data_IF_271107302486
#
_entry.id   IF_271107302486
#
_cell.length_a   1.000
_cell.length_b   1.000
_cell.length_c   1.000
_cell.angle_alpha   90.00
_cell.angle_beta   90.00
_cell.angle_gamma   90.00
#
_symmetry.space_group_name_H-M   'P 1'
#
loop_
_entity.id
_entity.type
_entity.pdbx_description
1 polymer ?
#
# COMPACT_ATOMS: atom_id res chain seq x y z
N UNK A 1 -43.76 -42.14 -18.37
CA UNK A 1 -44.74 -43.09 -17.16
C UNK A 1 -43.86 -42.07 -15.75
N UNK A 2 -44.23 -41.06 -15.31
CA UNK A 2 -43.78 -40.10 -14.13
C UNK A 2 -44.23 -41.27 -12.90
N UNK A 3 -43.25 -41.12 -12.03
CA UNK A 3 -43.37 -41.39 -10.44
C UNK A 3 -42.43 -40.91 -10.16
N UNK A 4 -42.90 -39.75 -9.03
CA UNK A 4 -42.07 -39.16 -8.01
C UNK A 4 -42.11 -39.92 -6.55
N UNK A 5 -40.93 -40.02 -5.88
CA UNK A 5 -40.80 -40.27 -4.65
C UNK A 5 -39.98 -39.25 -3.88
N UNK A 6 -40.98 -38.70 -3.28
CA UNK A 6 -41.39 -37.63 -2.09
C UNK A 6 -40.61 -37.78 -0.60
N UNK A 7 -39.95 -37.71 -0.13
CA UNK A 7 -39.04 -37.99 1.65
C UNK A 7 -39.38 -36.91 2.05
N UNK A 8 -40.24 -37.13 2.43
CA UNK A 8 -40.89 -36.59 3.92
C UNK A 8 -39.73 -36.71 5.43
N UNK A 9 -39.12 -35.99 5.51
CA UNK A 9 -38.13 -36.44 6.98
C UNK A 9 -38.63 -34.95 7.93
N UNK A 10 -39.67 -35.66 8.64
CA UNK A 10 -39.59 -34.64 9.96
C UNK A 10 -38.62 -33.95 10.43
N UNK A 11 -39.17 -32.72 10.73
CA UNK A 11 -38.37 -31.37 11.68
C UNK A 11 -38.15 -32.26 13.36
N UNK A 12 -36.86 -32.19 13.89
CA UNK A 12 -36.83 -31.90 15.06
C UNK A 12 -36.18 -31.15 15.69
N UNK A 13 -36.48 -30.10 16.15
CA UNK A 13 -36.12 -29.49 16.61
C UNK A 13 -35.19 -29.80 18.12
N UNK A 14 -33.74 -29.86 18.09
CA UNK A 14 -33.17 -29.96 19.47
C UNK A 14 -32.28 -28.99 19.86
N UNK A 15 -33.53 -28.19 21.06
CA UNK A 15 -32.19 -27.06 21.42
C UNK A 15 -31.41 -28.07 22.76
N UNK A 16 -30.06 -27.90 22.90
CA UNK A 16 -29.44 -27.98 23.74
C UNK A 16 -28.84 -26.98 24.87
N UNK A 17 -30.04 -27.31 26.14
CA UNK A 17 -29.68 -26.16 26.77
C UNK A 17 -28.74 -27.39 28.31
N UNK A 18 -27.32 -26.46 28.06
CA UNK A 18 -26.77 -27.00 28.99
C UNK A 18 -26.84 -26.10 30.18
N UNK A 19 -27.16 -26.49 31.76
CA UNK A 19 -27.57 -25.89 33.13
C UNK A 19 -26.42 -26.94 33.85
N UNK A 20 -25.26 -25.73 34.24
CA UNK A 20 -24.54 -26.18 35.59
C UNK A 20 -24.91 -25.56 36.82
N UNK A 21 -24.74 -25.93 37.68
CA UNK A 21 -25.08 -25.64 39.29
C UNK A 21 -24.19 -24.97 39.41
N UNK A 22 -25.36 -23.79 40.48
CA UNK A 22 -24.44 -22.81 41.25
C UNK A 22 -23.79 -23.32 42.93
N UNK A 23 -22.51 -23.38 43.05
CA UNK A 23 -22.25 -22.84 44.66
C UNK A 23 -20.66 -22.55 44.24
N UNK A 24 -20.11 -21.30 45.18
CA UNK A 24 -19.25 -21.36 45.94
C UNK A 24 -18.42 -20.06 45.21
N UNK A 25 -18.83 -19.05 45.69
CA UNK A 25 -18.15 -17.51 45.98
C UNK A 25 -16.89 -17.57 46.13
N UNK A 26 -15.72 -17.56 45.52
CA UNK A 26 -14.53 -17.13 45.75
C UNK A 26 -13.69 -15.53 45.44
N UNK A 27 -13.69 -14.94 46.45
CA UNK A 27 -13.22 -13.43 46.14
C UNK A 27 -12.79 -13.30 44.81
N UNK A 28 -13.27 -11.95 44.12
CA UNK A 28 -12.62 -10.97 42.79
C UNK A 28 -11.26 -10.85 42.86
N UNK A 29 -10.69 -11.18 42.29
CA UNK A 29 -9.05 -10.76 41.61
C UNK A 29 -9.43 -9.42 41.68
N UNK A 30 -8.63 -8.56 42.28
CA UNK A 30 -8.08 -7.18 42.81
C UNK A 30 -8.09 -6.53 41.00
N UNK A 31 -9.44 -6.31 40.48
CA UNK A 31 -8.91 -4.64 39.59
C UNK A 31 -7.93 -3.86 39.94
N UNK A 32 -6.60 -4.55 38.90
CA UNK A 32 -5.48 -3.79 38.60
C UNK A 32 -6.45 -2.68 37.50
N UNK A 33 -6.48 -1.42 37.55
CA UNK A 33 -6.72 -0.59 36.48
C UNK A 33 -5.41 -0.53 35.51
N UNK A 34 -5.89 -0.75 34.41
CA UNK A 34 -4.70 -0.18 33.12
C UNK A 34 -3.73 0.58 33.55
N UNK A 35 -2.44 -0.10 34.19
CA UNK A 35 -1.41 1.34 34.41
C UNK A 35 -1.34 1.41 33.03
N UNK A 36 -1.89 2.92 32.43
CA UNK A 36 -1.77 4.32 31.40
C UNK A 36 -0.13 4.29 31.45
N UNK A 37 0.67 3.52 30.52
CA UNK A 37 2.38 3.90 30.64
C UNK A 37 2.08 3.87 29.04
N UNK A 38 1.72 4.87 28.70
CA UNK A 38 1.95 5.53 27.22
C UNK A 38 3.07 5.91 27.38
N UNK A 39 4.61 5.22 27.12
CA UNK A 39 5.39 6.14 27.00
C UNK A 39 5.83 6.77 25.63
N UNK A 40 5.07 7.97 25.87
CA UNK A 40 5.23 8.87 24.64
C UNK A 40 6.81 8.71 24.38
N UNK A 41 7.36 8.99 23.20
CA UNK A 41 8.83 8.56 22.57
C UNK A 41 9.43 10.09 23.12
N UNK A 42 10.24 10.47 23.98
CA UNK A 42 10.93 11.51 24.42
C UNK A 42 12.45 11.76 23.89
N UNK A 43 12.90 11.48 22.57
CA UNK A 43 13.58 11.51 21.76
C UNK A 43 13.92 11.32 20.45
N UNK A 44 14.25 12.20 19.53
CA UNK A 44 14.40 12.00 18.46
C UNK A 44 15.81 11.48 18.00
N UNK A 45 15.92 11.03 16.50
CA UNK A 45 17.23 10.90 15.47
C UNK A 45 18.18 11.72 15.64
N UNK A 46 17.49 13.54 15.80
CA UNK A 46 18.10 14.84 15.65
C UNK A 46 18.15 15.16 17.07
N UNK A 47 18.44 14.70 18.48
CA UNK A 47 18.77 14.98 19.78
C UNK A 47 20.49 13.70 19.72
N UNK A 48 21.39 13.51 18.46
CA UNK A 48 22.56 13.01 18.57
C UNK A 48 22.37 11.62 19.17
N UNK A 49 21.59 10.65 18.84
CA UNK A 49 21.50 9.38 19.53
C UNK A 49 22.57 8.19 19.08
N UNK A 50 23.70 8.41 18.51
CA UNK A 50 24.40 7.68 18.22
C UNK A 50 26.16 7.99 18.37
N UNK A 51 27.11 7.47 18.75
CA UNK A 51 28.49 7.87 18.87
C UNK A 51 28.86 7.51 16.91
N UNK A 52 30.26 8.74 16.79
CA UNK A 52 30.78 8.65 15.75
C UNK A 52 31.86 7.18 15.98
N UNK A 53 32.02 6.54 17.18
CA UNK A 53 32.72 5.35 16.93
C UNK A 53 32.28 3.91 16.51
N UNK A 54 30.60 4.21 17.20
CA UNK A 54 29.78 3.41 16.82
C UNK A 54 29.30 3.38 15.27
N UNK A 55 29.13 4.20 14.49
CA UNK A 55 28.53 4.77 12.77
C UNK A 55 29.97 4.28 12.51
N UNK A 56 31.49 4.52 12.72
CA UNK A 56 32.76 3.93 12.14
C UNK A 56 32.23 2.24 12.06
N UNK A 57 32.19 1.83 13.43
CA UNK A 57 31.92 0.15 13.55
C UNK A 57 30.55 -0.29 12.11
N UNK A 58 29.72 0.45 12.45
CA UNK A 58 28.21 0.45 11.21
C UNK A 58 29.48 0.08 10.14
N UNK A 59 29.96 1.11 9.61
CA UNK A 59 30.08 1.11 8.39
C UNK A 59 31.07 0.09 7.63
N UNK A 60 31.99 -0.66 8.84
CA UNK A 60 32.51 -1.90 8.44
C UNK A 60 31.60 -2.91 8.15
N UNK A 61 30.72 -3.27 8.88
CA UNK A 61 29.85 -4.45 9.09
C UNK A 61 28.83 -4.23 7.64
N UNK A 62 28.60 -2.91 7.12
CA UNK A 62 27.82 -2.53 6.01
C UNK A 62 28.63 -3.03 4.97
N UNK A 63 29.68 -2.30 5.21
CA UNK A 63 30.89 -2.89 3.69
C UNK A 63 30.41 -4.51 3.60
N UNK A 64 30.92 -5.27 4.45
CA UNK A 64 30.78 -6.68 4.50
C UNK A 64 29.62 -7.07 4.01
N UNK A 65 28.29 -6.58 4.51
CA UNK A 65 26.61 -7.45 4.85
C UNK A 65 25.97 -6.78 3.78
N UNK A 66 26.23 -5.09 3.51
CA UNK A 66 24.93 -4.54 3.01
C UNK A 66 25.80 -3.92 1.39
N UNK A 67 26.70 -3.33 1.56
CA UNK A 67 26.95 -2.82 0.16
C UNK A 67 26.98 -3.40 -1.00
N UNK A 68 26.99 -4.79 -1.13
CA UNK A 68 26.81 -5.14 -2.42
C UNK A 68 25.30 -4.75 -2.76
N UNK A 69 24.27 -4.94 -2.80
CA UNK A 69 22.78 -4.71 -2.62
C UNK A 69 22.73 -2.87 -2.78
N UNK A 70 23.16 -2.19 -1.73
CA UNK A 70 22.66 -0.76 -1.36
C UNK A 70 23.38 0.04 -1.74
N UNK A 71 24.67 -0.02 -2.17
CA UNK A 71 25.74 0.50 -2.86
C UNK A 71 26.64 0.56 -1.18
N UNK A 72 27.86 1.06 -1.85
CA UNK A 72 29.10 1.95 -0.38
C UNK A 72 28.26 2.36 -0.04
N UNK A 73 27.96 3.72 -0.79
CA UNK A 73 27.32 4.95 -0.03
C UNK A 73 26.17 5.19 0.27
N UNK A 74 25.30 3.76 0.52
CA UNK A 74 23.76 3.70 0.80
C UNK A 74 23.04 4.55 -0.62
N UNK A 75 23.09 4.92 -1.80
CA UNK A 75 22.47 5.23 -2.95
C UNK A 75 21.73 3.92 -3.20
N UNK A 76 21.84 3.06 -3.07
CA UNK A 76 21.04 1.56 -3.74
C UNK A 76 21.37 1.60 -5.00
N UNK A 77 20.59 0.73 -5.67
CA UNK A 77 20.78 0.60 -7.09
C UNK A 77 19.89 -0.10 -7.85
N UNK A 78 19.65 -1.17 -8.65
CA UNK A 78 19.13 -1.88 -9.47
C UNK A 78 18.36 -3.27 -8.86
N UNK A 79 19.16 -3.57 -7.73
CA UNK A 79 18.73 -4.68 -6.81
C UNK A 79 18.44 -4.25 -5.68
N UNK A 80 18.47 -3.08 -5.24
CA UNK A 80 17.94 -2.91 -3.83
C UNK A 80 18.02 -1.56 -3.59
N UNK A 81 17.00 -0.85 -2.62
CA UNK A 81 16.48 0.82 -2.51
C UNK A 81 17.63 1.33 -1.58
N UNK A 82 17.87 3.13 -2.22
CA UNK A 82 18.50 3.54 -1.30
C UNK A 82 18.10 3.97 0.18
N UNK A 83 19.46 3.91 1.13
CA UNK A 83 19.37 3.45 2.15
C UNK A 83 19.42 5.35 2.98
N UNK A 84 19.78 6.28 2.16
CA UNK A 84 20.48 7.51 2.36
C UNK A 84 19.55 8.41 2.11
N UNK A 85 18.22 8.17 1.28
CA UNK A 85 17.83 9.07 0.25
C UNK A 85 16.57 9.38 1.24
N UNK A 86 16.12 10.88 0.43
CA UNK A 86 14.17 11.41 1.05
C UNK A 86 13.70 10.54 1.16
N UNK A 87 13.18 9.41 0.03
CA UNK A 87 12.50 8.41 0.26
C UNK A 87 12.54 7.43 2.00
N UNK A 88 13.73 7.36 1.56
CA UNK A 88 14.53 6.15 3.29
C UNK A 88 14.10 7.01 4.25
N UNK A 89 14.30 8.57 4.77
CA UNK A 89 14.08 9.24 5.78
C UNK A 89 12.50 9.28 6.06
N UNK A 90 11.76 9.10 5.18
CA UNK A 90 10.23 9.54 4.77
C UNK A 90 9.55 8.20 5.04
N UNK A 91 9.96 7.26 4.88
CA UNK A 91 9.63 5.94 4.80
C UNK A 91 9.85 5.12 6.58
N UNK A 92 10.75 6.23 7.28
CA UNK A 92 10.74 5.81 8.40
C UNK A 92 10.17 6.94 9.46
N UNK A 93 10.02 8.04 8.96
CA UNK A 93 9.35 9.39 9.55
C UNK A 93 8.00 8.58 10.52
N UNK A 94 8.06 9.25 12.02
CA UNK A 94 7.31 8.80 12.59
C UNK A 94 7.44 7.44 13.09
N UNK A 95 7.72 6.69 12.93
CA UNK A 95 7.75 5.66 13.14
C UNK A 95 9.36 5.76 14.55
N UNK A 96 9.42 3.85 15.33
CA UNK A 96 10.76 4.55 16.43
C UNK A 96 11.80 3.75 15.52
N UNK A 97 12.93 3.75 16.11
CA UNK A 97 14.28 3.27 15.61
C UNK A 97 13.91 2.02 15.54
N UNK A 98 13.36 1.47 16.57
CA UNK A 98 13.49 -0.01 17.12
C UNK A 98 12.44 -0.89 15.58
N UNK A 99 11.87 -0.10 15.33
CA UNK A 99 11.40 -0.50 14.08
C UNK A 99 12.12 -0.50 12.87
N UNK A 100 12.75 0.36 12.70
CA UNK A 100 13.85 -0.17 12.07
C UNK A 100 14.82 -1.18 12.10
N UNK A 101 15.41 -0.95 13.44
CA UNK A 101 16.43 -2.39 13.65
C UNK A 101 15.71 -3.69 13.62
N UNK A 102 14.32 -3.44 13.43
CA UNK A 102 13.82 -5.27 13.85
C UNK A 102 13.28 -5.20 12.08
N UNK A 103 13.30 -4.62 11.05
CA UNK A 103 12.91 -4.59 9.98
C UNK A 103 14.42 -5.29 9.43
N UNK A 104 15.52 -4.59 9.66
CA UNK A 104 16.37 -4.90 9.23
C UNK A 104 17.13 -6.49 10.09
N UNK A 105 16.78 -6.63 11.01
CA UNK A 105 17.07 -8.15 11.35
C UNK A 105 15.81 -8.94 10.85
N UNK A 106 14.75 -8.81 10.77
CA UNK A 106 13.83 -10.31 10.15
C UNK A 106 14.21 -10.43 8.96
N UNK A 107 14.71 -9.24 7.85
CA UNK A 107 14.88 -9.15 6.67
C UNK A 107 16.19 -9.86 6.08
N UNK A 108 16.96 -9.23 6.72
CA UNK A 108 18.21 -8.60 5.90
C UNK A 108 19.64 -9.16 6.84
N UNK A 109 20.44 -9.37 6.01
CA UNK A 109 21.28 -9.25 4.75
C UNK A 109 19.89 -10.47 4.09
N UNK A 110 19.43 -10.20 2.96
CA UNK A 110 18.35 -11.04 2.25
C UNK A 110 18.98 -12.42 2.13
N UNK A 111 20.08 -12.65 1.78
CA UNK A 111 20.50 -13.75 1.60
C UNK A 111 20.81 -15.08 3.01
N UNK A 112 20.64 -13.95 4.05
CA UNK A 112 20.69 -14.86 5.79
C UNK A 112 20.20 -13.58 6.37
N UNK A 113 18.51 -13.94 6.39
CA UNK A 113 17.81 -12.94 7.50
C UNK A 113 18.04 -13.38 8.84
N UNK A 114 18.14 -12.36 9.71
CA UNK A 114 18.02 -12.96 11.37
C UNK A 114 19.92 -13.14 11.16
N UNK A 115 20.65 -12.95 10.25
CA UNK A 115 22.10 -13.69 11.07
C UNK A 115 23.24 -12.37 11.66
N UNK A 116 22.39 -11.09 11.88
CA UNK A 116 22.59 -10.43 12.57
C UNK A 116 22.36 -9.91 13.64
N UNK A 117 23.23 -10.24 14.86
CA UNK A 117 22.98 -9.70 16.39
C UNK A 117 22.32 -8.49 16.64
N UNK A 118 21.56 -7.99 17.45
CA UNK A 118 21.32 -6.91 18.36
C UNK A 118 22.35 -5.49 17.99
N UNK A 119 23.01 -6.20 18.78
CA UNK A 119 24.17 -4.89 18.61
C UNK A 119 25.04 -4.98 17.20
N UNK A 120 24.73 -5.31 16.14
CA UNK A 120 25.83 -5.32 14.99
C UNK A 120 24.61 -4.70 14.09
N UNK A 121 23.61 -4.94 14.49
CA UNK A 121 22.04 -4.07 13.56
C UNK A 121 22.06 -2.55 14.15
N UNK A 122 22.11 -2.42 15.52
CA UNK A 122 21.94 -1.25 16.26
C UNK A 122 23.41 0.21 15.48
N UNK A 123 24.85 -1.05 15.19
CA UNK A 123 25.94 -0.46 15.15
C UNK A 123 25.54 0.09 13.01
N UNK A 124 25.11 -0.80 12.61
CA UNK A 124 24.43 -0.48 11.28
C UNK A 124 23.50 0.62 11.20
N UNK A 125 22.87 0.40 11.80
CA UNK A 125 21.87 1.89 12.25
C UNK A 125 22.40 2.93 12.28
N UNK A 126 23.12 3.22 13.28
CA UNK A 126 24.07 4.16 13.37
C UNK A 126 24.41 4.68 12.27
N UNK A 127 25.21 4.11 11.77
CA UNK A 127 26.12 4.13 10.36
C UNK A 127 25.35 5.22 9.06
N UNK A 128 23.75 3.73 8.91
CA UNK A 128 22.55 4.60 8.12
C UNK A 128 22.25 6.09 8.65
N UNK A 129 22.38 6.61 10.04
CA UNK A 129 21.95 7.37 10.36
C UNK A 129 22.95 8.58 10.54
N UNK A 130 23.58 8.54 10.34
CA UNK A 130 25.13 9.20 9.78
C UNK A 130 25.57 9.44 8.32
N UNK A 131 25.24 8.29 7.21
CA UNK A 131 25.14 8.72 6.02
C UNK A 131 23.85 9.96 5.52
N UNK A 132 22.10 9.51 6.78
CA UNK A 132 21.84 10.51 6.27
C UNK A 132 21.27 11.84 6.53
N UNK A 133 22.66 12.53 7.70
CA UNK A 133 23.03 13.59 8.06
C UNK A 133 22.36 14.01 9.41
N UNK A 134 21.92 13.19 10.21
CA UNK A 134 21.97 12.99 11.58
C UNK A 134 22.90 13.33 12.32
N UNK A 135 22.63 13.85 13.79
CA UNK A 135 23.67 14.68 14.31
C UNK A 135 24.09 13.48 14.94
N UNK A 136 25.55 13.34 15.26
CA UNK A 136 26.03 12.21 16.35
C UNK A 136 25.91 13.49 17.63
N UNK A 137 26.24 12.35 18.78
CA UNK A 137 26.17 12.47 20.46
C UNK A 137 27.08 11.74 20.91
N UNK A 138 27.05 11.73 22.36
CA UNK A 138 27.73 11.14 23.31
C UNK A 138 27.73 10.20 23.73
N UNK A 139 26.85 9.34 23.52
CA UNK A 139 26.11 7.86 23.91
C UNK A 139 25.68 6.97 22.66
N UNK A 140 26.14 5.89 23.19
CA UNK A 140 25.88 4.65 21.85
C UNK A 140 24.07 4.61 21.13
N UNK A 141 23.77 4.45 20.16
CA UNK A 141 22.47 3.82 19.92
C UNK A 141 22.53 2.12 20.72
N UNK A 142 21.57 2.25 21.59
CA UNK A 142 21.10 0.87 22.67
C UNK A 142 20.94 0.09 21.68
N UNK A 143 20.96 -1.13 22.32
CA UNK A 143 20.53 -2.33 21.30
C UNK A 143 19.11 -2.77 22.16
N UNK A 144 18.37 -2.71 23.06
CA UNK A 144 17.52 -2.77 23.96
C UNK A 144 15.94 -2.11 23.26
N UNK A 145 15.31 -2.93 22.93
CA UNK A 145 14.03 -2.63 22.30
C UNK A 145 13.25 -1.66 23.50
N UNK A 146 13.30 -1.39 24.66
CA UNK A 146 12.58 -0.73 24.69
C UNK A 146 13.03 0.79 24.90
N UNK A 147 14.43 1.02 25.19
CA UNK A 147 14.93 2.18 24.49
C UNK A 147 14.89 2.82 23.54
N UNK A 148 14.99 1.68 22.65
CA UNK A 148 15.00 2.31 20.82
C UNK A 148 13.50 2.49 20.42
N UNK A 149 12.48 2.31 21.51
CA UNK A 149 10.79 2.58 21.07
C UNK A 149 10.85 4.14 21.39
N UNK A 150 11.60 4.42 21.94
CA UNK A 150 11.32 6.37 22.70
C UNK A 150 12.26 7.04 22.24
N UNK A 151 12.89 6.60 20.65
CA UNK A 151 13.54 7.54 19.81
C UNK A 151 12.32 7.48 18.77
N UNK A 152 11.95 8.08 18.00
CA UNK A 152 11.36 8.59 16.99
C UNK A 152 12.52 9.16 16.28
N UNK A 153 12.34 8.09 14.75
CA UNK A 153 12.64 8.77 13.31
C UNK A 153 12.13 9.96 12.83
N UNK A 154 12.89 10.88 12.58
CA UNK A 154 11.74 12.35 12.20
C UNK A 154 12.29 12.51 10.92
N UNK A 155 12.27 12.46 9.61
CA UNK A 155 13.01 12.79 7.95
C UNK A 155 13.46 14.23 8.46
N UNK A 156 12.76 15.20 9.17
CA UNK A 156 12.91 16.53 8.84
C UNK A 156 13.32 17.27 10.16
N UNK A 157 14.28 18.02 10.03
CA UNK A 157 15.10 18.61 11.28
C UNK A 157 13.70 19.94 12.28
N UNK A 158 13.47 19.52 13.35
CA UNK A 158 13.02 20.24 14.07
C UNK A 158 13.10 22.21 14.01
N UNK A 159 12.01 22.27 13.00
CA UNK A 159 12.72 23.96 12.95
C UNK A 159 12.55 24.63 14.56
N UNK A 160 13.77 25.31 14.72
CA UNK A 160 14.19 25.85 16.02
C UNK A 160 12.83 27.26 16.02
N UNK A 161 12.26 27.03 17.02
CA UNK A 161 11.11 28.37 17.58
C UNK A 161 12.06 29.46 17.10
N UNK A 162 12.16 30.10 15.91
CA UNK A 162 13.07 31.74 15.70
C UNK A 162 12.38 32.30 14.77
N UNK A 163 11.55 33.14 14.83
CA UNK A 163 11.63 34.77 14.18
C UNK A 163 10.63 34.35 12.96
N UNK A 164 8.92 34.09 13.15
CA UNK A 164 7.53 34.46 12.83
C UNK A 164 7.86 35.70 12.43
N UNK A 165 8.17 36.15 11.22
CA UNK A 165 8.08 37.92 10.91
C UNK A 165 6.34 37.39 10.45
N UNK A 166 5.87 38.77 11.07
CA UNK A 166 4.32 38.94 10.39
C UNK A 166 4.14 39.80 9.19
N UNK A 167 3.78 39.00 8.07
CA UNK A 167 3.10 39.28 6.92
C UNK A 167 1.49 39.52 7.20
N UNK A 168 0.55 40.46 7.39
CA UNK A 168 -0.31 40.79 7.51
C UNK A 168 -1.21 39.77 6.24
N UNK A 169 -1.63 39.09 6.15
CA UNK A 169 -3.01 38.88 4.84
C UNK A 169 -4.15 39.17 5.61
N UNK A 170 -4.57 39.98 5.55
CA UNK A 170 -6.50 40.03 6.29
C UNK A 170 -7.10 39.20 5.59
N UNK A 171 -7.93 38.05 6.41
CA UNK A 171 -8.36 36.95 6.08
C UNK A 171 -10.17 37.77 6.26
N UNK A 172 -10.68 37.99 5.40
CA UNK A 172 -12.51 38.08 4.90
C UNK A 172 -12.87 36.92 6.02
N UNK A 173 -13.51 37.01 6.97
CA UNK A 173 -14.59 35.95 7.74
C UNK A 173 -15.24 35.03 6.38
N UNK A 174 -14.87 34.14 6.11
CA UNK A 174 -15.62 32.75 6.06
C UNK A 174 -16.05 32.05 6.79
N UNK A 175 -16.96 32.36 7.11
CA UNK A 175 -17.87 31.51 8.68
C UNK A 175 -17.77 29.95 8.12
N UNK A 176 -16.71 29.30 8.28
CA UNK A 176 -16.79 27.42 8.39
C UNK A 176 -18.09 26.84 9.24
N UNK A 177 -19.00 26.10 8.92
CA UNK A 177 -20.06 25.86 9.54
C UNK A 177 -18.89 24.53 10.39
N UNK A 178 -19.53 24.34 12.13
CA UNK A 178 -18.91 23.56 12.47
C UNK A 178 -18.24 21.97 11.83
N UNK A 179 -17.45 21.45 11.26
CA UNK A 179 -17.04 20.60 10.87
C UNK A 179 -17.87 19.29 12.06
N UNK A 180 -18.59 18.00 11.82
CA UNK A 180 -19.01 17.22 12.57
C UNK A 180 -18.12 16.13 12.40
N UNK A 181 -17.29 16.03 13.80
CA UNK A 181 -16.44 15.33 13.78
C UNK A 181 -17.03 14.32 14.22
N UNK A 182 -17.30 13.05 12.95
CA UNK A 182 -17.16 11.69 12.69
C UNK A 182 -15.88 11.24 12.79
N UNK A 183 -16.13 10.52 14.25
CA UNK A 183 -14.84 10.13 14.36
C UNK A 183 -14.56 8.63 14.03
N UNK A 184 -13.90 8.56 12.98
CA UNK A 184 -13.66 7.17 12.79
C UNK A 184 -13.02 6.09 13.87
N UNK A 185 -13.01 4.76 13.63
CA UNK A 185 -12.36 4.46 14.78
C UNK A 185 -11.97 3.21 14.14
N UNK A 186 -11.89 1.95 14.06
CA UNK A 186 -11.15 0.73 14.10
C UNK A 186 -12.49 -0.21 14.25
N UNK A 187 -13.01 -0.89 12.82
CA UNK A 187 -14.02 -1.82 13.58
C UNK A 187 -13.55 -3.02 13.82
N UNK A 188 -12.69 -3.52 13.23
CA UNK A 188 -12.28 -4.90 12.98
C UNK A 188 -10.36 -4.82 12.59
N UNK A 189 -10.14 -5.94 13.15
CA UNK A 189 -8.62 -6.74 12.44
C UNK A 189 -8.95 -8.28 12.20
N UNK A 190 -8.86 -8.22 10.91
CA UNK A 190 -8.93 -9.87 10.35
C UNK A 190 -7.54 -9.96 9.93
N UNK A 191 -6.76 -10.94 10.64
CA UNK A 191 -5.75 -11.65 10.00
C UNK A 191 -6.34 -12.55 9.22
N UNK A 192 -5.45 -12.50 7.78
CA UNK A 192 -5.42 -13.10 7.07
C UNK A 192 -4.35 -13.80 7.17
N UNK A 193 -4.00 -15.48 7.11
CA UNK A 193 -3.22 -16.06 7.22
C UNK A 193 -1.55 -15.81 6.02
N UNK A 194 -0.59 -16.04 6.40
CA UNK A 194 0.81 -16.07 5.96
C UNK A 194 1.30 -14.85 6.24
N UNK A 195 2.83 -14.40 5.33
CA UNK A 195 3.75 -13.92 5.96
C UNK A 195 4.46 -12.76 4.57
N UNK A 196 3.28 -12.86 3.87
CA UNK A 196 3.37 -11.92 2.40
C UNK A 196 3.06 -11.09 2.06
N UNK A 197 3.71 -10.05 1.51
CA UNK A 197 3.07 -8.52 1.26
C UNK A 197 1.36 -8.69 0.48
N UNK A 198 0.93 -7.51 0.48
CA UNK A 198 -0.42 -6.95 0.42
C UNK A 198 -0.26 -6.06 -0.84
N UNK A 199 -1.14 -6.05 -1.53
CA UNK A 199 -1.29 -4.94 -2.89
C UNK A 199 -2.79 -4.33 -3.03
N UNK A 200 -3.07 -3.89 -4.20
CA UNK A 200 -4.12 -3.19 -4.06
C UNK A 200 -5.45 -4.78 -3.80
N UNK A 201 -6.25 -4.30 -3.08
CA UNK A 201 -7.61 -4.52 -2.36
C UNK A 201 -8.45 -3.77 -3.06
N UNK A 202 -9.66 -4.88 -3.66
CA UNK A 202 -10.69 -4.58 -4.19
C UNK A 202 -11.81 -5.12 -3.48
N UNK A 203 -12.88 -3.85 -3.14
CA UNK A 203 -14.14 -4.08 -2.54
C UNK A 203 -15.21 -4.01 -3.55
N UNK A 204 -15.52 -5.73 -3.89
CA UNK A 204 -17.45 -6.12 -4.51
C UNK A 204 -18.02 -5.98 -3.58
N UNK A 205 -18.73 -4.50 -3.66
CA UNK A 205 -20.03 -4.56 -2.87
C UNK A 205 -21.46 -4.73 -3.32
N UNK A 206 -21.26 -4.97 -4.06
CA UNK A 206 -22.68 -5.98 -4.23
C UNK A 206 -22.56 -7.60 -4.44
N UNK A 207 -21.47 -7.83 -4.46
CA UNK A 207 -21.56 -9.27 -4.21
C UNK A 207 -21.01 -9.96 -2.71
N UNK A 208 -20.45 -8.53 -1.95
CA UNK A 208 -20.40 -8.41 -0.68
C UNK A 208 -19.24 -8.84 -0.50
N UNK A 209 -17.96 -9.55 -1.59
CA UNK A 209 -16.62 -9.68 -1.06
C UNK A 209 -15.49 -8.64 -1.39
N UNK A 210 -14.64 -8.92 -0.28
CA UNK A 210 -13.44 -8.64 -0.59
C UNK A 210 -12.28 -9.27 -0.79
N UNK A 211 -11.65 -8.49 -2.26
CA UNK A 211 -10.60 -9.18 -2.72
C UNK A 211 -9.50 -8.84 -2.48
N UNK A 212 -8.02 -9.26 -1.70
CA UNK A 212 -6.91 -9.17 -1.12
C UNK A 212 -5.88 -10.36 -1.34
N UNK A 213 -5.00 -9.36 -2.55
CA UNK A 213 -3.77 -9.84 -2.79
C UNK A 213 -3.20 -9.98 -2.17
N UNK A 214 -1.98 -11.36 -2.32
CA UNK A 214 -1.31 -11.76 -1.14
C UNK A 214 -0.35 -13.15 -1.66
N UNK A 215 1.08 -12.39 -2.17
CA UNK A 215 1.98 -13.03 -2.87
C UNK A 215 2.08 -14.09 -3.89
N UNK A 216 1.44 -14.96 -3.30
CA UNK A 216 0.86 -15.67 -4.40
C UNK A 216 -0.55 -16.50 -4.91
N UNK A 217 -1.18 -15.59 -3.82
CA UNK A 217 -2.81 -15.64 -3.94
C UNK A 217 -3.69 -14.68 -3.97
N UNK A 218 -4.94 -14.49 -4.05
CA UNK A 218 -5.85 -13.88 -3.32
C UNK A 218 -7.16 -14.09 -2.56
N UNK A 219 -7.03 -13.85 -1.28
CA UNK A 219 -7.89 -14.09 -0.11
C UNK A 219 -9.11 -13.09 -0.61
N UNK A 220 -10.22 -13.87 -1.02
CA UNK A 220 -11.57 -13.49 -1.10
C UNK A 220 -12.09 -13.82 0.47
N UNK A 221 -12.89 -12.79 0.73
CA UNK A 221 -13.47 -12.07 1.84
C UNK A 221 -14.91 -12.23 2.23
N UNK A 222 -15.76 -12.43 2.59
CA UNK A 222 -17.36 -12.08 2.88
C UNK A 222 -16.61 -10.48 3.81
N UNK A 223 -17.65 -9.53 2.98
CA UNK A 223 -17.73 -7.96 3.45
C UNK A 223 -18.38 -8.00 4.94
N UNK A 224 -19.32 -8.53 5.25
CA UNK A 224 -20.21 -7.98 6.20
C UNK A 224 -19.59 -9.30 7.49
N UNK A 225 -19.23 -10.07 7.20
CA UNK A 225 -18.66 -11.14 8.47
C UNK A 225 -16.95 -10.85 8.37
N UNK A 226 -16.45 -11.08 7.38
CA UNK A 226 -15.03 -10.60 7.59
C UNK A 226 -14.61 -11.81 7.35
N UNK A 227 -15.36 -13.17 7.13
CA UNK A 227 -14.86 -14.25 6.81
C UNK A 227 -14.34 -14.31 5.74
N UNK A 228 -13.22 -15.58 5.85
CA UNK A 228 -12.37 -16.03 4.51
C UNK A 228 -13.37 -17.10 3.41
N UNK A 229 -14.21 -16.66 2.66
CA UNK A 229 -14.76 -17.44 1.99
C UNK A 229 -14.29 -18.06 0.60
N UNK A 230 -13.14 -17.81 0.12
CA UNK A 230 -12.57 -18.77 -0.67
C UNK A 230 -10.58 -17.95 -1.19
N UNK A 231 -10.00 -18.69 -1.76
CA UNK A 231 -8.78 -18.46 -2.09
C UNK A 231 -8.85 -18.37 -3.54
N UNK A 232 -7.65 -17.55 -4.54
CA UNK A 232 -7.71 -17.92 -5.49
C UNK A 232 -6.26 -18.35 -5.81
N UNK A 233 -5.73 -19.19 -5.91
CA UNK A 233 -4.05 -20.20 -5.63
C UNK A 233 -3.54 -19.71 -7.05
N UNK A 234 -2.08 -20.34 -7.34
CA UNK A 234 -1.35 -20.89 -8.12
C UNK A 234 -1.27 -19.49 -8.97
N UNK A 235 -0.88 -18.41 -8.50
CA UNK A 235 -0.75 -17.04 -8.57
C UNK A 235 0.98 -17.15 -8.58
N UNK A 236 1.65 -15.77 -8.69
CA UNK A 236 2.82 -15.38 -8.23
C UNK A 236 2.74 -13.78 -8.17
N UNK A 237 3.28 -12.82 -7.46
CA UNK A 237 3.84 -11.23 -7.49
C UNK A 237 2.24 -10.15 -7.67
N UNK A 238 1.26 -10.90 -7.06
CA UNK A 238 -0.20 -10.67 -7.66
C UNK A 238 -0.34 -9.05 -7.09
N UNK A 239 -0.60 -8.12 -8.06
CA UNK A 239 -0.72 -7.21 -7.70
C UNK A 239 -2.66 -6.10 -7.18
N UNK A 240 -3.18 -6.90 -8.40
CA UNK A 240 -4.74 -6.25 -8.34
C UNK A 240 -5.67 -7.04 -9.38
N UNK A 241 -7.16 -6.34 -8.35
CA UNK A 241 -8.40 -6.91 -9.27
C UNK A 241 -9.19 -6.68 -9.99
N UNK A 242 -9.59 -6.49 -10.95
CA UNK A 242 -10.43 -5.99 -11.82
C UNK A 242 -11.78 -6.89 -12.02
N UNK A 243 -13.01 -6.18 -11.86
CA UNK A 243 -14.60 -7.27 -11.73
C UNK A 243 -14.74 -6.85 -12.78
N UNK A 244 -15.25 -7.79 -13.99
CA UNK A 244 -16.06 -7.43 -15.05
C UNK A 244 -17.38 -8.31 -14.27
N UNK A 245 -18.35 -7.71 -13.90
CA UNK A 245 -19.84 -8.43 -13.32
C UNK A 245 -20.76 -9.04 -14.57
N UNK A 246 -20.76 -8.32 -14.90
CA UNK A 246 -21.84 -8.28 -16.98
C UNK A 246 -20.91 -9.59 -17.40
N UNK A 247 -20.17 -10.49 -17.34
CA UNK A 247 -19.52 -11.64 -17.43
C UNK A 247 -19.41 -12.92 -16.66
N UNK A 248 -19.33 -12.58 -15.70
CA UNK A 248 -19.34 -12.83 -14.38
C UNK A 248 -17.96 -13.42 -14.28
N UNK A 249 -17.33 -12.22 -14.44
CA UNK A 249 -15.56 -12.73 -14.39
C UNK A 249 -14.61 -11.62 -13.92
N UNK A 250 -13.68 -11.83 -12.98
CA UNK A 250 -12.82 -11.42 -12.60
C UNK A 250 -11.49 -11.30 -13.30
N UNK A 251 -10.71 -10.52 -12.72
CA UNK A 251 -9.37 -10.70 -13.65
C UNK A 251 -8.07 -10.11 -12.48
N UNK A 252 -6.67 -10.52 -12.60
CA UNK A 252 -6.12 -11.01 -11.69
C UNK A 252 -4.53 -10.21 -12.36
N UNK A 253 -4.03 -9.12 -12.46
CA UNK A 253 -2.40 -8.49 -12.49
C UNK A 253 -1.20 -9.82 -11.22
N UNK A 254 -0.97 -10.29 -12.12
CA UNK A 254 0.73 -10.72 -11.46
C UNK A 254 1.89 -10.86 -12.18
N UNK A 255 3.63 -10.72 -11.54
CA UNK A 255 4.55 -10.45 -12.30
C UNK A 255 4.73 -11.69 -12.23
N UNK A 256 5.29 -12.89 -12.03
CA UNK A 256 5.90 -14.67 -12.28
C UNK A 256 4.63 -15.52 -12.87
N UNK A 257 4.66 -15.57 -14.32
CA UNK A 257 4.98 -14.86 -15.09
C UNK A 257 3.98 -13.09 -15.49
N UNK A 258 4.37 -12.56 -16.09
CA UNK A 258 3.69 -11.36 -16.08
C UNK A 258 2.83 -11.86 -17.16
N UNK A 259 1.11 -11.41 -16.25
CA UNK A 259 0.08 -12.34 -16.97
C UNK A 259 -0.91 -11.53 -16.07
N UNK A 260 -2.32 -11.98 -16.84
CA UNK A 260 -3.28 -11.48 -16.20
C UNK A 260 -4.38 -12.77 -16.03
N UNK A 261 -4.73 -13.49 -15.29
CA UNK A 261 -5.63 -14.45 -14.75
C UNK A 261 -7.06 -13.86 -14.70
N UNK A 262 -7.72 -14.75 -15.99
CA UNK A 262 -9.23 -14.64 -16.01
C UNK A 262 -9.47 -15.78 -14.50
N UNK A 263 -10.97 -15.14 -14.08
CA UNK A 263 -11.11 -16.29 -13.29
C UNK A 263 -13.05 -16.11 -13.28
N UNK A 264 -13.51 -16.99 -12.62
CA UNK A 264 -15.36 -16.74 -12.67
C UNK A 264 -15.46 -16.21 -11.01
N UNK A 265 -15.99 -15.14 -11.03
CA UNK A 265 -16.75 -14.48 -9.62
C UNK A 265 -17.44 -16.04 -8.82
N UNK A 266 -18.33 -16.37 -9.23
CA UNK A 266 -19.09 -17.46 -8.56
C UNK A 266 -18.22 -18.01 -8.04
N UNK A 267 -17.45 -18.97 -8.47
CA UNK A 267 -16.62 -20.36 -8.16
C UNK A 267 -15.33 -20.11 -8.02
N UNK A 268 -14.83 -19.02 -7.86
CA UNK A 268 -13.27 -18.52 -7.68
C UNK A 268 -12.30 -19.30 -8.77
N UNK A 269 -12.87 -20.11 -9.52
CA UNK A 269 -11.77 -21.01 -10.46
C UNK A 269 -11.49 -20.07 -11.25
N UNK A 270 -10.27 -20.38 -11.77
CA UNK A 270 -8.98 -19.79 -12.77
C UNK A 270 -9.56 -20.00 -14.10
N UNK A 271 -9.88 -19.28 -15.19
CA UNK A 271 -10.64 -19.63 -16.33
C UNK A 271 -9.69 -19.55 -17.78
N UNK A 272 -8.87 -18.65 -17.72
CA UNK A 272 -7.62 -18.69 -18.44
C UNK A 272 -6.65 -17.17 -18.45
N UNK A 273 -5.60 -17.06 -18.74
CA UNK A 273 -4.18 -16.75 -18.53
C UNK A 273 -3.80 -16.06 -19.44
N UNK A 274 -3.74 -14.51 -19.63
CA UNK A 274 -3.10 -13.81 -21.05
C UNK A 274 -1.62 -13.62 -20.52
N UNK A 275 -0.59 -13.91 -21.28
CA UNK A 275 0.71 -13.14 -21.24
C UNK A 275 0.48 -11.33 -21.61
N UNK A 276 1.01 -10.89 -20.98
CA UNK A 276 0.49 -9.23 -20.31
C UNK A 276 2.12 -8.25 -20.81
N UNK A 277 3.41 -9.39 -20.43
CA UNK A 277 4.58 -8.72 -20.51
C UNK A 277 5.54 -8.76 -18.97
N UNK A 278 5.85 -7.83 -18.47
CA UNK A 278 7.19 -8.47 -17.63
C UNK A 278 6.72 -8.08 -16.28
N UNK A 279 6.19 -6.73 -15.81
CA UNK A 279 5.54 -6.30 -14.51
C UNK A 279 3.98 -5.70 -14.25
N UNK A 280 2.94 -6.47 -14.97
CA UNK A 280 1.89 -5.87 -14.59
C UNK A 280 1.10 -6.00 -13.38
N UNK A 281 0.82 -4.41 -12.99
CA UNK A 281 0.35 -3.66 -12.37
C UNK A 281 -0.92 -4.07 -11.89
N UNK A 282 -1.44 -2.45 -11.65
CA UNK A 282 -2.40 -1.50 -11.97
C UNK A 282 -3.25 -2.00 -12.95
N UNK A 283 -4.53 -2.46 -12.57
CA UNK A 283 -5.64 -3.10 -13.61
C UNK A 283 -6.89 -2.67 -13.15
N UNK A 284 -7.54 -2.55 -13.91
CA UNK A 284 -9.05 -1.63 -14.39
C UNK A 284 -9.80 -2.33 -14.91
N UNK A 285 -11.50 -2.28 -14.77
CA UNK A 285 -12.24 -2.63 -15.84
C UNK A 285 -12.73 -1.37 -16.35
N UNK A 286 -13.10 -1.31 -17.85
CA UNK A 286 -13.80 0.05 -18.42
C UNK A 286 -14.77 -0.39 -19.29
N UNK A 287 -15.63 -0.49 -18.38
CA UNK A 287 -17.44 -0.66 -18.69
C UNK A 287 -17.98 -0.58 -20.12
N UNK A 288 -17.67 0.85 -20.52
CA UNK A 288 -17.85 1.38 -22.27
C UNK A 288 -17.37 0.39 -23.32
N UNK A 289 -15.96 0.23 -23.47
CA UNK A 289 -15.16 -0.67 -23.93
C UNK A 289 -15.56 -2.49 -23.71
N UNK A 290 -15.77 -2.71 -22.66
CA UNK A 290 -15.80 -3.77 -22.09
C UNK A 290 -14.81 -4.27 -22.09
N UNK A 291 -13.27 -4.06 -21.46
CA UNK A 291 -11.99 -4.35 -21.53
C UNK A 291 -11.80 -4.28 -20.01
N UNK A 292 -10.57 -4.98 -19.76
CA UNK A 292 -9.78 -5.04 -18.54
C UNK A 292 -8.75 -4.47 -19.28
N UNK A 293 -8.20 -3.48 -18.70
CA UNK A 293 -6.45 -2.70 -18.92
C UNK A 293 -6.01 -2.81 -17.97
N UNK A 294 -4.60 -3.42 -17.78
CA UNK A 294 -3.54 -3.38 -16.76
C UNK A 294 -2.65 -2.71 -17.50
N UNK A 295 -2.00 -1.91 -16.23
CA UNK A 295 -0.26 -1.43 -16.89
C UNK A 295 0.51 -1.91 -15.99
N UNK A 296 1.60 -2.18 -17.02
CA UNK A 296 2.97 -3.22 -16.94
C UNK A 296 3.98 -2.15 -16.62
N UNK A 297 4.60 -2.24 -15.74
CA UNK A 297 5.52 -1.06 -15.15
C UNK A 297 6.77 -1.64 -16.01
N UNK A 298 7.73 -2.80 -16.22
CA UNK A 298 8.45 -3.36 -16.75
C UNK A 298 8.83 -2.77 -18.31
N UNK A 299 7.37 -3.76 -18.52
CA UNK A 299 7.26 -3.30 -20.07
C UNK A 299 6.68 -1.87 -20.70
N UNK A 300 6.89 -1.21 -20.01
CA UNK A 300 6.09 0.21 -19.84
C UNK A 300 4.92 0.77 -20.86
N UNK A 301 3.76 -0.05 -20.69
CA UNK A 301 2.62 -0.15 -21.55
C UNK A 301 1.31 -0.39 -21.01
N UNK A 302 0.35 0.00 -21.71
CA UNK A 302 -0.63 -0.55 -20.79
C UNK A 302 -1.72 -1.79 -21.85
N UNK A 303 -1.86 -2.69 -21.69
CA UNK A 303 -2.31 -4.15 -22.34
C UNK A 303 -4.12 -4.12 -21.94
N UNK A 304 -5.18 -4.28 -23.04
CA UNK A 304 -6.11 -4.27 -22.94
C UNK A 304 -6.84 -5.52 -23.15
N UNK A 305 -7.77 -5.99 -22.41
CA UNK A 305 -8.01 -7.63 -22.43
C UNK A 305 -9.97 -7.66 -22.71
N UNK A 306 -10.11 -8.15 -23.67
CA UNK A 306 -11.98 -8.53 -23.56
C UNK A 306 -12.42 -9.41 -22.88
N UNK A 307 -12.92 -8.49 -21.82
CA UNK A 307 -13.62 -9.26 -20.72
C UNK A 307 -14.23 -10.12 -20.81
N UNK A 308 -14.88 -10.37 -21.96
CA UNK A 308 -15.96 -11.21 -21.80
C UNK A 308 -15.21 -12.55 -22.34
N UNK A 309 -14.33 -12.73 -22.89
CA UNK A 309 -13.29 -13.80 -24.01
C UNK A 309 -11.76 -13.88 -23.03
N UNK A 310 -11.39 -12.83 -22.68
CA UNK A 310 -10.27 -13.15 -21.68
C UNK A 310 -8.85 -12.75 -22.74
N UNK A 311 -9.60 -12.54 -23.68
CA UNK A 311 -7.96 -11.99 -25.25
C UNK A 311 -7.87 -10.91 -25.21
N UNK A 312 -6.46 -10.80 -25.39
CA UNK A 312 -5.60 -9.48 -25.75
C UNK A 312 -6.86 -8.93 -26.91
N UNK A 313 -7.32 -7.60 -26.66
CA UNK A 313 -7.58 -6.61 -28.05
C UNK A 313 -6.65 -5.81 -28.43
N UNK A 314 -5.31 -5.73 -27.58
CA UNK A 314 -4.38 -5.09 -28.12
C UNK A 314 -3.39 -3.90 -27.16
N UNK A 315 -2.77 -3.27 -27.44
CA UNK A 315 -2.08 -2.44 -26.32
C UNK A 315 -1.66 -1.13 -26.73
N UNK A 316 -1.06 -0.46 -25.88
CA UNK A 316 -0.55 1.12 -26.11
C UNK A 316 0.91 1.09 -25.36
N UNK A 317 1.95 0.96 -26.63
CA UNK A 317 3.20 0.33 -25.93
C UNK A 317 3.79 1.95 -26.28
N UNK A 318 5.12 2.47 -25.87
CA UNK A 318 5.91 3.57 -25.75
C UNK A 318 5.56 4.88 -25.02
N UNK A 319 4.74 4.34 -23.77
CA UNK A 319 4.70 5.71 -23.31
C UNK A 319 5.32 6.44 -22.46
N UNK A 320 6.69 6.42 -22.59
CA UNK A 320 7.66 7.44 -22.19
C UNK A 320 7.83 7.09 -20.83
N UNK A 321 7.69 6.30 -19.90
CA UNK A 321 7.89 5.58 -18.64
C UNK A 321 7.50 5.00 -17.81
N UNK A 322 7.55 4.34 -16.61
CA UNK A 322 7.18 3.66 -15.56
C UNK A 322 5.56 3.73 -15.53
N UNK A 323 4.63 2.90 -16.02
CA UNK A 323 3.20 3.16 -15.97
C UNK A 323 3.09 2.32 -14.20
N UNK A 324 2.23 2.95 -13.52
CA UNK A 324 1.58 2.58 -12.07
C UNK A 324 0.15 1.99 -12.13
N UNK A 325 -0.48 3.36 -11.80
CA UNK A 325 -2.26 2.96 -11.71
C UNK A 325 -2.73 3.48 -12.48
N UNK A 326 -4.48 3.00 -12.96
CA UNK A 326 -5.07 3.70 -13.68
C UNK A 326 -6.53 4.05 -12.93
N UNK A 327 -7.25 4.60 -13.69
CA UNK A 327 -9.08 5.17 -13.84
C UNK A 327 -9.95 4.85 -14.60
N UNK A 328 -11.05 4.48 -14.78
CA UNK A 328 -11.72 4.52 -16.21
C UNK A 328 -12.38 6.10 -15.94
N UNK A 329 -12.94 6.69 -16.87
CA UNK A 329 -13.91 7.61 -17.05
C UNK A 329 -15.27 7.03 -16.79
N UNK A 330 -15.48 5.53 -17.53
CA UNK A 330 -16.57 4.57 -18.00
C UNK A 330 -17.20 5.47 -19.23
N UNK A 331 -16.74 6.08 -19.49
CA UNK A 331 -17.01 7.08 -20.78
C UNK A 331 -16.56 6.67 -22.24
N UNK A 332 -15.28 5.58 -21.91
CA UNK A 332 -14.29 5.25 -23.11
C UNK A 332 -12.99 5.94 -22.75
N UNK A 333 -12.40 6.48 -21.41
CA UNK A 333 -10.97 7.28 -21.56
C UNK A 333 -10.47 6.47 -20.01
N UNK A 334 -9.25 5.95 -20.37
CA UNK A 334 -8.79 5.66 -18.89
C UNK A 334 -7.98 6.90 -18.99
N UNK A 335 -7.13 6.97 -17.66
CA UNK A 335 -6.24 7.65 -17.20
C UNK A 335 -5.56 6.64 -16.61
N UNK A 336 -4.15 7.47 -16.82
CA UNK A 336 -2.74 6.52 -16.30
C UNK A 336 -1.86 7.53 -15.32
N UNK A 337 -1.29 7.13 -14.43
CA UNK A 337 -0.25 7.39 -13.75
C UNK A 337 0.98 6.75 -14.39
N UNK A 338 1.54 8.13 -14.75
CA UNK A 338 3.45 7.69 -15.22
C UNK A 338 4.39 8.24 -13.93
N UNK A 339 4.57 7.13 -13.26
CA UNK A 339 5.32 7.77 -11.86
C UNK A 339 6.82 7.56 -11.77
N UNK A 340 7.72 7.72 -12.92
CA UNK A 340 8.62 8.24 -12.83
C UNK A 340 8.67 9.60 -13.56
N UNK A 341 7.65 9.63 -14.72
CA UNK A 341 7.99 11.01 -15.19
C UNK A 341 7.18 12.04 -14.50
N UNK A 342 6.32 11.66 -13.64
CA UNK A 342 5.64 12.67 -13.22
C UNK A 342 4.25 13.24 -13.76
N UNK A 343 3.63 12.19 -14.63
CA UNK A 343 2.48 12.42 -15.91
C UNK A 343 1.34 11.74 -15.30
N UNK A 344 0.34 12.58 -15.87
CA UNK A 344 -1.28 11.90 -16.00
C UNK A 344 -0.86 11.74 -17.49
N UNK A 345 -1.40 10.75 -17.85
CA UNK A 345 -1.88 10.33 -19.21
C UNK A 345 -3.30 10.08 -18.99
N UNK A 346 -3.79 10.62 -20.61
CA UNK A 346 -5.25 10.08 -20.72
C UNK A 346 -5.00 9.70 -21.96
N UNK A 347 -5.95 8.13 -21.96
CA UNK A 347 -6.09 6.93 -23.14
C UNK A 347 -7.64 6.96 -23.41
N UNK A 348 -6.99 6.89 -24.89
CA UNK A 348 -8.88 6.62 -25.56
C UNK A 348 -8.93 4.78 -25.42
N UNK A 349 -9.27 4.36 -24.43
CA UNK A 349 -10.20 3.04 -24.28
C UNK A 349 -10.77 2.24 -25.71
N UNK A 350 -11.07 2.92 -26.59
CA UNK A 350 -11.62 2.20 -28.03
C UNK A 350 -10.70 1.62 -28.62
N UNK A 351 -10.00 2.89 -29.21
CA UNK A 351 -8.53 3.16 -30.67
C UNK A 351 -7.29 2.96 -29.50
N UNK A 352 -7.34 3.06 -28.59
CA UNK A 352 -6.08 2.09 -27.57
C UNK A 352 -5.01 2.71 -28.00
N UNK A 353 -5.07 4.04 -27.82
CA UNK A 353 -3.70 5.87 -27.64
C UNK A 353 -4.33 6.77 -26.79
N UNK A 354 -2.77 7.04 -26.27
CA UNK A 354 -2.61 7.91 -25.52
C UNK A 354 -3.09 9.16 -26.93
N UNK A 355 -4.09 10.29 -25.84
CA UNK A 355 -4.55 11.64 -26.26
C UNK A 355 -4.13 12.72 -25.83
N UNK A 356 -3.92 12.92 -24.59
CA UNK A 356 -3.40 13.55 -23.67
C UNK A 356 -2.35 13.10 -22.43
N UNK A 357 -1.47 14.11 -22.26
CA UNK A 357 -0.18 13.47 -21.26
C UNK A 357 0.03 15.55 -20.54
N UNK A 358 -0.15 15.09 -19.40
CA UNK A 358 0.09 16.58 -18.20
C UNK A 358 1.31 16.06 -17.30
N UNK A 359 2.00 17.33 -17.08
CA UNK A 359 2.76 17.38 -16.06
C UNK A 359 2.26 17.59 -15.41
N UNK A 360 2.17 16.45 -13.55
CA UNK A 360 1.99 17.17 -12.56
C UNK A 360 3.37 17.02 -11.44
N UNK A 361 4.47 17.13 -12.03
CA UNK A 361 5.68 17.45 -10.75
C UNK A 361 6.36 18.90 -11.50
N UNK A 362 5.98 19.67 -10.63
CA UNK A 362 6.32 19.74 -9.32
C UNK A 362 4.70 20.07 -9.29
N UNK A 363 3.61 19.97 -8.58
CA UNK A 363 3.96 19.58 -6.99
C UNK A 363 3.61 17.66 -7.05
N UNK A 364 3.43 17.37 -7.65
CA UNK A 364 3.17 15.82 -7.36
C UNK A 364 4.66 15.36 -7.05
N UNK A 365 5.43 15.40 -8.11
CA UNK A 365 6.21 14.42 -7.98
C UNK A 365 5.96 12.99 -8.82
N UNK A 366 6.13 12.27 -7.78
CA UNK A 366 5.55 10.48 -8.39
C UNK A 366 4.03 10.67 -8.01
N UNK A 367 3.23 10.37 -8.85
CA UNK A 367 2.19 10.08 -8.80
C UNK A 367 1.75 8.81 -8.72
N UNK A 368 1.26 7.71 -8.02
CA UNK A 368 1.56 6.62 -7.68
C UNK A 368 -0.62 6.12 -7.87
N UNK A 369 -1.19 6.04 -6.68
CA UNK A 369 -2.42 5.84 -6.38
C UNK A 369 -3.57 6.87 -7.55
N UNK A 370 -4.82 6.19 -7.71
CA UNK A 370 -5.41 6.84 -8.44
C UNK A 370 -6.87 5.94 -8.55
N UNK A 371 -7.93 7.25 -8.80
CA UNK A 371 -9.47 6.72 -8.83
C UNK A 371 -10.26 8.39 -9.03
N UNK A 372 -11.48 7.96 -9.30
CA UNK A 372 -11.73 9.18 -9.83
C UNK A 372 -13.78 9.44 -9.53
N UNK A 373 -14.05 10.69 -9.48
CA UNK A 373 -15.14 11.24 -9.27
C UNK A 373 -15.49 11.09 -10.60
N UNK A 374 -16.52 10.66 -10.75
CA UNK A 374 -16.82 10.13 -12.39
C UNK A 374 -17.74 11.46 -12.84
N UNK A 375 -18.63 11.86 -11.76
CA UNK A 375 -19.69 13.05 -12.02
C UNK A 375 -19.26 14.20 -12.45
N UNK A 376 -18.33 14.54 -11.63
CA UNK A 376 -17.67 15.98 -11.65
C UNK A 376 -15.99 15.99 -12.59
N UNK A 377 -16.07 14.96 -13.03
CA UNK A 377 -14.76 14.42 -13.53
C UNK A 377 -13.67 14.99 -12.86
N UNK A 378 -13.48 14.75 -12.41
CA UNK A 378 -12.15 14.95 -11.12
C UNK A 378 -11.17 12.93 -11.17
N UNK A 379 -10.26 13.63 -11.60
CA UNK A 379 -8.97 12.38 -11.27
C UNK A 379 -8.29 12.62 -10.17
N UNK A 380 -8.42 11.59 -8.69
CA UNK A 380 -7.59 11.85 -7.77
C UNK A 380 -6.35 11.24 -7.63
N UNK A 381 -5.49 11.44 -7.24
CA UNK A 381 -4.20 10.88 -7.21
C UNK A 381 -3.43 11.41 -6.12
N UNK A 382 -2.53 10.60 -5.67
CA UNK A 382 -1.83 9.80 -4.28
C UNK A 382 -0.81 10.21 -4.78
N UNK A 383 0.41 10.87 -4.39
CA UNK A 383 1.70 10.96 -4.47
C UNK A 383 2.66 10.61 -3.59
N UNK A 384 4.05 9.83 -3.85
CA UNK A 384 4.92 9.20 -3.23
C UNK A 384 5.25 9.98 -2.45
N UNK A 385 5.46 11.62 -2.59
CA UNK A 385 5.83 12.33 -1.95
C UNK A 385 4.59 13.26 -0.52
N UNK A 386 4.03 12.62 -0.49
CA UNK A 386 2.99 12.41 0.90
C UNK A 386 2.05 13.75 0.27
N UNK A 387 1.57 13.81 -0.85
CA UNK A 387 0.51 15.16 -1.39
C UNK A 387 -0.26 14.35 -2.14
N UNK A 388 -1.49 14.63 -1.99
CA UNK A 388 -2.88 14.13 -2.74
C UNK A 388 -3.29 15.51 -3.95
N UNK A 389 -3.61 15.26 -4.96
CA UNK A 389 -3.79 15.92 -5.97
C UNK A 389 -5.29 15.75 -6.51
N UNK A 390 -6.33 16.93 -6.30
CA UNK A 390 -7.49 16.41 -7.39
C UNK A 390 -7.20 17.21 -8.65
N UNK A 391 -7.48 16.37 -10.02
CA UNK A 391 -6.70 17.11 -11.13
C UNK A 391 -8.22 17.38 -12.14
N UNK A 392 -8.45 18.15 -12.66
CA UNK A 392 -9.34 18.33 -13.61
C UNK A 392 -9.20 17.28 -15.07
N UNK A 393 -10.01 16.22 -15.03
CA UNK A 393 -9.75 15.04 -15.77
C UNK A 393 -9.66 15.80 -17.54
N UNK A 394 -10.61 17.01 -17.56
CA UNK A 394 -10.32 17.73 -19.41
C UNK A 394 -9.29 18.44 -19.39
N UNK A 395 -8.74 19.07 -18.56
CA UNK A 395 -7.64 19.89 -18.61
C UNK A 395 -6.26 19.53 -18.19
N UNK A 396 -5.88 18.60 -17.50
CA UNK A 396 -4.92 18.09 -16.87
C UNK A 396 -4.76 19.03 -15.10
N UNK A 397 -5.17 20.11 -15.27
CA UNK A 397 -5.06 21.02 -14.24
C UNK A 397 -4.85 20.32 -12.87
N UNK A 398 -4.21 20.71 -12.03
CA UNK A 398 -4.30 20.40 -10.54
C UNK A 398 -4.87 21.54 -9.92
N UNK A 399 -6.66 21.29 -9.44
CA UNK A 399 -7.65 22.04 -8.74
C UNK A 399 -7.44 22.36 -7.25
N UNK A 400 -7.19 21.32 -6.60
CA UNK A 400 -6.50 21.17 -5.24
C UNK A 400 -5.43 20.28 -4.87
N UNK A 401 -5.01 20.36 -3.91
CA UNK A 401 -3.89 19.32 -3.23
C UNK A 401 -4.61 19.56 -1.35
N UNK A 402 -3.42 18.01 -0.99
CA UNK A 402 -3.92 17.95 0.28
C UNK A 402 -2.38 17.59 0.99
N UNK A 403 -2.35 17.62 2.07
CA UNK A 403 -0.83 16.52 2.73
C UNK A 403 -1.74 15.13 2.71
N UNK A 404 -0.88 14.29 2.57
CA UNK A 404 -1.01 12.72 3.18
C UNK A 404 0.13 12.23 3.42
N UNK A 405 -0.40 10.53 3.94
CA UNK A 405 1.05 9.91 4.43
C UNK A 405 2.41 10.33 2.61
N UNK A 406 3.33 9.41 3.15
CA UNK A 406 4.26 9.28 1.90
C UNK A 406 4.36 7.94 1.65
N UNK A 407 4.81 7.23 0.76
CA UNK A 407 4.79 6.16 0.08
C UNK A 407 3.30 5.88 -0.09
N UNK A 408 2.10 6.56 -0.65
CA UNK A 408 1.05 6.22 -1.15
C UNK A 408 0.85 5.09 -2.28
N UNK A 409 0.07 4.02 -2.23
CA UNK A 409 0.43 3.12 -3.29
C UNK A 409 -1.08 2.81 -3.99
N UNK A 410 -2.12 3.27 -3.27
CA UNK A 410 -3.66 2.72 -3.30
C UNK A 410 -4.78 3.84 -2.80
N UNK A 411 -5.67 4.29 -3.82
CA UNK A 411 -6.51 5.24 -3.21
C UNK A 411 -8.27 4.63 -3.58
N UNK A 412 -8.88 5.07 -3.45
CA UNK A 412 -10.28 4.35 -3.59
C UNK A 412 -11.22 6.02 -3.02
N UNK A 413 -12.32 5.75 -4.07
CA UNK A 413 -12.62 7.43 -3.87
C UNK A 413 -14.67 6.71 -4.10
#
# INVERSE_FOLDING_TARGET
>A
MKIRIAILTLILVASVIVVFPSAGAKQPFPSQAPATSSTEPTQSVWDGVYTKEQASRGETLYAQRCARCHAADLTGGEIAPALNSAEFKSNWSGLSVDDLLERIKVSMPQNDPGSLGRQQTADIVAFVLFKNGFPEGKTELAREAEVLKLIRFEANKPETSGDRETTKFSESERTTPPASTSSYHVMARIPIPGDTGWDYITADSEARRLYVPHGIEVVVLDLDSGAIVGKIADLKGVHGVAIAREFGHGFISATDPGSVTMFDLKTLAVLDKASVGDDPNGIIYDPKTQRVFTADRGSKRVTAINARTGKIAGSIDNLGGRTEHLASDEGGHVFLNMQDAGQLHKLDAQSLKAMETWQLAPPCGQPSSMDMDREHNRVFIGCRSGLFAAVDGATGKIVATQPIGLGVDALEF
#
